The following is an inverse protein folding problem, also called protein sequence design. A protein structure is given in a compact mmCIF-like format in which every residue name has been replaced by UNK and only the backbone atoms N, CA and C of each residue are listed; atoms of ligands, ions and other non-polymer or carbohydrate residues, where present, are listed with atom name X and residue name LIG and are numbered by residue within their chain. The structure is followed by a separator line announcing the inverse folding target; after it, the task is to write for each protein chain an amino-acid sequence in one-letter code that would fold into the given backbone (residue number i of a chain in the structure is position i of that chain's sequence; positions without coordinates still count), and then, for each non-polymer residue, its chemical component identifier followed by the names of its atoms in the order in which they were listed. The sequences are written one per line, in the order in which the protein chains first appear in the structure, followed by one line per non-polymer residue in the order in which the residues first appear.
data_IF_968580899220
#
_entry.id   IF_968580899220
#
_cell.length_a   1.000
_cell.length_b   1.000
_cell.length_c   1.000
_cell.angle_alpha   90.00
_cell.angle_beta   90.00
_cell.angle_gamma   90.00
#
_symmetry.space_group_name_H-M   'P 1'
#
loop_
_entity.id
_entity.type
_entity.pdbx_description
1 polymer ?
#
# COMPACT_ATOMS: atom_id res chain seq x y z
N UNK A 1 9.58 10.42 -1.50
CA UNK A 1 10.92 9.90 -1.76
C UNK A 1 11.36 9.84 -0.73
N UNK A 2 10.90 9.89 0.87
CA UNK A 2 11.28 9.85 2.29
C UNK A 2 11.17 8.61 2.57
N UNK A 3 10.21 8.14 2.27
CA UNK A 3 9.59 6.17 2.07
C UNK A 3 10.33 5.39 1.11
N UNK A 4 10.76 6.00 0.21
CA UNK A 4 11.86 5.46 -0.94
C UNK A 4 12.63 3.89 -0.60
N UNK A 5 13.11 4.57 0.37
CA UNK A 5 14.17 3.17 0.88
C UNK A 5 13.24 2.31 1.71
N UNK A 6 12.55 2.52 2.85
CA UNK A 6 11.20 1.26 2.98
C UNK A 6 10.61 0.81 2.16
N UNK A 7 9.82 1.37 1.21
CA UNK A 7 9.40 0.86 0.34
C UNK A 7 9.68 -0.36 -0.36
N UNK A 8 11.09 0.12 -1.13
CA UNK A 8 12.04 -1.01 -1.94
C UNK A 8 12.52 -1.81 -0.95
N UNK A 9 12.55 -1.99 0.46
CA UNK A 9 13.01 -3.24 0.96
C UNK A 9 11.74 -4.24 1.04
N UNK A 10 10.83 -3.52 0.81
CA UNK A 10 9.16 -4.14 1.15
C UNK A 10 8.75 -4.91 -0.49
N UNK A 11 9.52 -4.60 -1.94
CA UNK A 11 9.21 -4.74 -3.42
C UNK A 11 8.52 -3.57 -3.63
N UNK A 12 7.99 -2.74 -2.98
CA UNK A 12 7.35 -1.26 -3.16
C UNK A 12 7.95 -0.41 -3.90
N UNK A 13 7.08 0.82 -3.90
CA UNK A 13 7.64 2.14 -4.27
C UNK A 13 7.19 2.92 -3.17
N UNK A 14 7.74 3.65 -3.63
CA UNK A 14 7.53 4.93 -2.46
C UNK A 14 5.98 5.73 -2.61
N UNK A 15 5.73 5.87 -3.35
CA UNK A 15 4.62 6.11 -4.05
C UNK A 15 3.30 5.65 -3.46
N UNK A 16 3.69 4.03 -3.33
CA UNK A 16 2.68 3.26 -3.03
C UNK A 16 2.69 3.41 -1.48
N UNK A 17 3.35 3.24 -1.15
CA UNK A 17 2.94 3.39 0.55
C UNK A 17 2.73 4.58 0.79
N UNK A 18 2.83 5.84 0.40
CA UNK A 18 2.51 7.20 0.29
C UNK A 18 1.07 7.28 -0.02
N UNK A 19 0.02 6.47 -1.13
CA UNK A 19 -1.01 6.23 -1.01
C UNK A 19 -1.97 5.35 0.00
N UNK A 20 -1.18 4.37 0.41
CA UNK A 20 -1.59 4.01 1.58
C UNK A 20 -1.96 4.68 2.67
N UNK A 21 -1.28 5.41 2.90
CA UNK A 21 -0.95 6.02 4.26
C UNK A 21 -2.37 7.96 3.69
N UNK A 22 -2.00 7.94 2.71
CA UNK A 22 -3.36 8.65 2.39
C UNK A 22 -4.98 8.49 2.37
N UNK A 23 -4.62 6.83 1.41
CA UNK A 23 -6.07 5.90 1.92
C UNK A 23 -6.77 5.42 3.19
N UNK A 24 -5.94 6.28 4.12
CA UNK A 24 -6.44 5.60 5.80
C UNK A 24 -8.13 5.88 5.99
N UNK A 25 -8.68 7.25 5.00
CA UNK A 25 -10.38 7.41 5.56
C UNK A 25 -10.83 6.00 4.61
N UNK A 26 -10.31 5.87 3.63
CA UNK A 26 -10.91 4.75 2.33
C UNK A 26 -10.09 3.75 1.63
N UNK A 27 -9.84 2.40 1.62
CA UNK A 27 -9.30 1.48 1.22
C UNK A 27 -9.66 1.83 -0.26
N UNK A 28 -10.53 2.40 -0.85
CA UNK A 28 -10.84 2.26 -2.42
C UNK A 28 -10.06 3.78 -2.97
N UNK A 29 -9.77 4.48 -2.73
CA UNK A 29 -9.34 5.59 -3.09
C UNK A 29 -7.60 5.38 -3.00
N UNK A 30 -7.03 4.31 -2.52
CA UNK A 30 -5.90 4.20 -2.76
C UNK A 30 -5.15 4.13 -4.15
N UNK A 31 -6.34 2.95 -4.81
CA UNK A 31 -5.39 3.21 -6.19
C UNK A 31 -5.38 4.37 -7.00
N UNK A 32 -6.30 5.43 -6.98
CA UNK A 32 -6.64 6.88 -7.53
C UNK A 32 -5.90 7.58 -7.17
N UNK A 33 -5.41 7.56 -6.08
CA UNK A 33 -4.14 8.25 -5.29
C UNK A 33 -3.09 8.19 -5.92
N UNK A 34 -2.40 6.89 -6.03
CA UNK A 34 -1.53 6.50 -6.58
C UNK A 34 -1.19 6.74 -8.24
N UNK A 35 -2.73 6.82 -9.13
CA UNK A 35 -2.51 7.22 -10.65
C UNK A 35 -2.22 8.39 -10.53
N UNK A 36 -3.00 9.31 -9.72
CA UNK A 36 -2.51 10.95 -9.59
C UNK A 36 -1.01 11.04 -9.17
N UNK A 37 -1.09 10.37 -8.03
CA UNK A 37 0.59 10.35 -7.63
C UNK A 37 1.56 10.07 -8.95
N UNK A 38 1.36 9.28 -9.70
CA UNK A 38 1.82 9.02 -10.80
C UNK A 38 2.17 9.62 -12.17
N UNK A 39 0.73 10.20 -12.33
CA UNK A 39 0.85 11.10 -13.66
C UNK A 39 0.87 12.71 -13.33
N UNK A 40 1.21 12.86 -12.07
CA UNK A 40 1.51 14.56 -12.33
C UNK A 40 0.09 15.47 -11.53
N UNK A 41 -1.11 14.28 -11.97
CA UNK A 41 -2.43 14.94 -12.31
C UNK A 41 -3.27 15.16 -10.94
N UNK A 42 -3.80 16.45 -10.76
CA UNK A 42 -4.81 17.00 -9.56
C UNK A 42 -6.20 16.53 -9.51
N UNK A 43 -6.70 15.90 -10.80
CA UNK A 43 -7.96 15.53 -10.32
C UNK A 43 -8.09 13.48 -10.61
N UNK A 44 -8.95 13.53 -9.64
CA UNK A 44 -9.30 11.78 -9.73
C UNK A 44 -9.35 11.50 -10.86
N UNK A 45 -8.69 10.07 -11.53
CA UNK A 45 -8.91 10.14 -12.44
C UNK A 45 -9.77 8.91 -12.94
N UNK A 46 -11.40 9.21 -12.99
CA UNK A 46 -11.94 8.07 -12.65
C UNK A 46 -12.13 7.42 -14.21
N UNK A 47 -11.64 7.82 -15.29
CA UNK A 47 -11.31 7.65 -16.57
C UNK A 47 -10.69 6.50 -17.52
N UNK A 48 -9.79 6.12 -16.56
CA UNK A 48 -8.34 5.55 -17.50
C UNK A 48 -9.31 4.14 -16.80
N UNK A 49 -9.54 3.67 -18.38
CA UNK A 49 -9.93 1.93 -18.55
C UNK A 49 -8.53 1.11 -17.78
N UNK A 50 -8.76 -0.39 -17.78
CA UNK A 50 -8.13 -1.24 -17.80
C UNK A 50 -6.80 -1.41 -18.05
N UNK A 51 -6.75 -1.03 -19.33
CA UNK A 51 -5.51 -1.17 -20.19
C UNK A 51 -4.87 0.22 -20.15
N UNK A 52 -5.41 1.42 -19.68
CA UNK A 52 -4.47 2.64 -19.51
C UNK A 52 -3.84 2.37 -18.15
N UNK A 53 -4.39 2.22 -16.91
CA UNK A 53 -4.14 1.66 -15.57
C UNK A 53 -2.64 0.50 -15.83
N UNK A 54 -3.02 -0.38 -16.27
CA UNK A 54 -1.76 -1.74 -16.61
C UNK A 54 -0.54 -0.63 -17.36
N UNK A 55 -0.98 0.19 -18.43
CA UNK A 55 0.68 1.14 -18.93
C UNK A 55 1.34 1.89 -17.86
N UNK A 56 0.10 2.69 -17.18
CA UNK A 56 0.85 3.66 -16.39
C UNK A 56 1.89 3.09 -14.78
N UNK A 57 0.95 1.73 -14.47
CA UNK A 57 1.53 0.75 -13.29
C UNK A 57 2.92 0.66 -14.00
N UNK A 58 2.94 -0.17 -15.04
CA UNK A 58 4.17 -0.58 -16.20
C UNK A 58 5.50 0.29 -16.16
N UNK A 59 4.91 1.45 -16.61
CA UNK A 59 5.72 2.60 -17.04
C UNK A 59 6.33 3.37 -16.22
N UNK A 60 6.16 3.00 -14.99
CA UNK A 60 6.67 3.14 -13.17
C UNK A 60 7.14 2.10 -12.75
N UNK A 61 7.84 1.02 -13.03
CA UNK A 61 8.62 0.15 -13.52
C UNK A 61 7.70 -0.99 -12.00
N UNK A 62 6.31 -1.28 -12.32
CA UNK A 62 5.98 -1.94 -11.69
C UNK A 62 6.45 -3.30 -12.10
N UNK A 63 7.10 -4.30 -11.42
CA UNK A 63 7.39 -5.90 -11.89
C UNK A 63 6.25 -6.66 -11.26
N UNK A 64 5.88 -7.86 -11.75
CA UNK A 64 4.83 -8.77 -10.94
C UNK A 64 5.28 -8.74 -9.52
N UNK A 65 6.21 -8.98 -9.06
CA UNK A 65 6.73 -8.70 -7.49
C UNK A 65 5.67 -7.69 -7.20
N UNK A 66 6.23 -6.27 -7.50
CA UNK A 66 5.72 -5.14 -7.00
C UNK A 66 4.21 -5.21 -7.06
N UNK A 67 3.32 -5.27 -7.54
CA UNK A 67 2.27 -6.04 -7.77
C UNK A 67 1.37 -7.05 -6.88
N UNK A 68 2.19 -8.55 -7.44
CA UNK A 68 1.55 -8.86 -5.73
C UNK A 68 2.38 -8.62 -4.69
N UNK A 69 2.81 -8.05 -4.29
CA UNK A 69 3.35 -7.37 -2.60
C UNK A 69 2.34 -6.37 -2.87
N UNK A 70 1.63 -5.41 -3.39
CA UNK A 70 0.74 -4.56 -3.31
C UNK A 70 -0.25 -5.32 -2.93
N UNK A 71 -1.15 -6.42 -3.42
CA UNK A 71 -2.05 -7.16 -3.32
C UNK A 71 -1.83 -7.68 -2.14
N UNK A 72 -1.12 -8.41 -1.26
CA UNK A 72 -0.42 -8.56 -0.28
C UNK A 72 -0.79 -7.20 1.08
N UNK A 73 -0.15 -6.70 0.35
CA UNK A 73 -0.16 -5.30 1.83
C UNK A 73 -1.66 -4.61 1.40
N UNK A 74 -2.51 -4.68 0.26
CA UNK A 74 -3.90 -4.17 0.33
C UNK A 74 -4.59 -5.37 1.03
N UNK A 75 -4.26 -6.52 1.24
CA UNK A 75 -5.08 -7.20 2.44
C UNK A 75 -5.06 -7.37 4.15
N UNK A 76 -3.26 -6.95 4.03
CA UNK A 76 -2.62 -7.03 5.41
C UNK A 76 -2.49 -6.00 6.17
N UNK A 77 -2.28 -4.70 5.48
CA UNK A 77 -2.55 -3.02 5.83
C UNK A 77 -3.28 -2.96 7.77
N UNK A 78 -3.09 -1.94 7.62
CA UNK A 78 -4.06 -1.33 9.17
C UNK A 78 -5.16 -1.02 8.63
N UNK A 79 -6.34 -1.60 9.80
CA UNK A 79 -8.26 -1.24 8.93
C UNK A 79 -8.39 0.24 8.82
N UNK A 80 -9.13 0.56 8.19
CA UNK A 80 -9.73 1.88 7.47
C UNK A 80 -9.72 2.73 9.21
N UNK A 81 -10.05 3.64 9.06
CA UNK A 81 -10.29 4.69 9.29
C UNK A 81 -10.99 4.56 10.59
N UNK A 82 -12.15 4.21 9.83
CA UNK A 82 -13.94 4.02 10.81
C UNK A 82 -13.81 2.84 11.64
N UNK A 83 -12.98 1.90 11.43
CA UNK A 83 -12.74 0.91 12.07
C UNK A 83 -11.92 1.16 13.26
N UNK A 84 -10.85 1.81 13.03
CA UNK A 84 -9.75 2.07 14.04
C UNK A 84 -10.88 3.01 15.35
N UNK A 85 -11.71 3.90 14.79
CA UNK A 85 -12.12 5.14 15.37
C UNK A 85 -13.30 4.16 16.38
N UNK A 86 -14.39 3.18 15.36
CA UNK A 86 -14.84 2.44 16.78
C UNK A 86 -14.02 1.54 17.38
N UNK A 87 -12.86 0.95 17.17
CA UNK A 87 -12.05 0.40 18.02
C UNK A 87 -11.58 1.02 19.54
N UNK A 88 -11.47 2.46 18.98
CA UNK A 88 -11.02 3.22 20.11
C UNK A 88 -12.12 4.02 20.94
N UNK A 89 -13.84 3.83 20.69
CA UNK A 89 -14.89 4.07 20.96
C UNK A 89 -15.14 3.23 21.89
N UNK A 90 -14.90 1.81 21.48
CA UNK A 90 -15.54 0.88 22.49
C UNK A 90 -14.18 0.16 23.37
N UNK A 91 -13.05 0.39 23.07
CA UNK A 91 -11.89 -0.04 23.56
C UNK A 91 -11.82 1.15 24.96
N UNK A 92 -11.98 2.14 24.73
CA UNK A 92 -11.80 3.63 25.14
C UNK A 92 -10.03 3.96 25.66
N UNK A 93 -9.45 3.13 25.11
CA UNK A 93 -7.69 3.08 25.15
C UNK A 93 -7.06 3.20 23.56
N UNK A 94 -6.66 4.10 23.67
CA UNK A 94 -5.72 4.77 22.29
C UNK A 94 -4.42 3.63 22.36
N UNK A 95 -4.07 2.84 23.31
CA UNK A 95 -3.03 2.00 23.42
C UNK A 95 -3.48 0.61 22.73
N UNK A 96 -4.72 0.34 22.87
CA UNK A 96 -5.77 -1.23 22.14
C UNK A 96 -5.60 -0.21 20.79
N UNK A 97 -6.03 0.83 20.68
CA UNK A 97 -6.17 1.49 19.11
C UNK A 97 -5.13 1.46 18.05
N UNK A 98 -3.65 2.02 18.63
CA UNK A 98 -2.58 1.94 17.81
C UNK A 98 -1.75 0.67 17.73
N UNK A 99 -2.38 -0.39 18.98
CA UNK A 99 -2.11 -1.65 18.70
C UNK A 99 -2.80 -2.38 17.15
N UNK A 100 -4.15 -2.02 17.11
CA UNK A 100 -4.98 -2.64 16.22
C UNK A 100 -4.25 -2.12 14.83
N UNK A 101 -3.79 -1.35 15.13
CA UNK A 101 -3.40 -0.62 13.63
C UNK A 101 -1.62 -1.32 13.18
N UNK A 102 -1.11 -1.03 14.67
CA UNK A 102 0.43 -1.25 14.06
C UNK A 102 1.24 -2.85 14.14
N UNK A 103 -0.15 -3.75 14.95
CA UNK A 103 -0.17 -5.33 14.25
C UNK A 103 0.22 -5.80 12.94
N UNK A 104 -1.53 -5.54 12.65
CA UNK A 104 -1.52 -6.09 11.05
C UNK A 104 -0.61 -5.35 10.00
N UNK A 105 -0.46 -4.17 10.27
CA UNK A 105 1.13 -3.58 9.47
C UNK A 105 2.09 -4.00 9.84
N UNK A 106 2.85 -4.50 11.10
CA UNK A 106 3.70 -4.97 10.85
C UNK A 106 4.30 -6.64 10.52
N UNK A 107 2.97 -7.18 10.49
CA UNK A 107 2.53 -8.67 9.51
C UNK A 107 3.23 -8.43 7.91
N UNK A 108 2.20 -7.14 7.52
CA UNK A 108 2.10 -6.70 6.18
C UNK A 108 3.63 -6.26 5.66
N UNK A 109 4.50 -5.77 6.66
CA UNK A 109 5.89 -5.57 5.86
C UNK A 109 6.68 -6.90 6.20
N UNK A 110 6.56 -7.75 7.22
CA UNK A 110 6.87 -8.85 7.58
C UNK A 110 6.83 -9.75 6.33
N UNK A 111 6.08 -9.82 5.73
CA UNK A 111 5.21 -10.75 4.53
C UNK A 111 6.05 -10.28 3.26
N UNK A 112 6.03 -9.02 3.23
CA UNK A 112 5.84 -8.27 1.81
C UNK A 112 7.83 -8.11 1.92
N UNK A 113 8.56 -7.95 2.54
CA UNK A 113 9.85 -8.15 2.67
C UNK A 113 10.01 -10.22 2.87
N UNK A 114 9.57 -10.49 3.13
CA UNK A 114 9.88 -12.16 2.94
C UNK A 114 9.42 -12.55 1.02
N UNK A 115 8.42 -11.95 1.17
CA UNK A 115 8.48 -12.75 -0.29
C UNK A 115 9.07 -11.62 -1.65
N UNK A 116 9.54 -10.39 -1.05
CA UNK A 116 10.40 -10.07 -2.00
C UNK A 116 11.92 -10.57 -1.65
N UNK A 117 12.38 -11.01 -0.92
CA UNK A 117 13.41 -11.82 -0.47
C UNK A 117 13.23 -12.95 -0.73
N UNK A 118 12.29 -14.15 -1.09
CA UNK A 118 12.32 -15.61 -1.36
C UNK A 118 12.25 -14.81 -2.76
N UNK A 119 11.64 -14.03 -3.91
CA UNK A 119 12.06 -14.16 -5.53
C UNK A 119 13.18 -13.20 -5.74
N UNK A 120 14.22 -12.70 -4.84
CA UNK A 120 15.47 -12.37 -5.15
C UNK A 120 16.23 -13.49 -5.28
N UNK A 121 15.97 -14.63 -4.47
CA UNK A 121 16.64 -15.59 -3.49
C UNK A 121 16.96 -16.87 -5.17
N UNK A 122 15.45 -17.06 -4.98
CA UNK A 122 15.24 -17.66 -6.74
C UNK A 122 15.45 -17.05 -8.29
N UNK A 123 16.05 -15.93 -8.37
CA UNK A 123 16.18 -15.23 -9.16
C UNK A 123 15.23 -15.20 -10.09
N UNK A 124 14.03 -14.48 -9.59
CA UNK A 124 12.77 -14.19 -10.43
C UNK A 124 12.74 -12.78 -11.14
N UNK A 125 14.02 -12.31 -10.25
CA UNK A 125 13.64 -10.56 -10.53
C UNK A 125 14.92 -10.04 -9.99
#
# INVERSE_FOLDING_TARGET
RTLQPAAALMGLDGFILTAFILGLPANEIVLPILVMAYSSSTALVETAGLAVLGRILAANGWTWLTALNTMIFSVLHFPCSTTLLTIAAETKSLRWTALAALMPTAVAIVVCCATHAVARLLGLV
#
